data_IF_970141277507
#
_entry.id   IF_970141277507
#
_cell.length_a   1.000
_cell.length_b   1.000
_cell.length_c   1.000
_cell.angle_alpha   90.00
_cell.angle_beta   90.00
_cell.angle_gamma   90.00
#
_symmetry.space_group_name_H-M   'P 1'
#
loop_
_entity.id
_entity.type
_entity.pdbx_description
1 polymer ?
#
# COMPACT_ATOMS: atom_id res chain seq x y z
N UNK A 1 28.77 -17.26 -27.61
CA UNK A 1 28.34 -15.66 -27.82
C UNK A 1 27.26 -15.31 -26.66
N UNK A 2 26.74 -15.47 -25.82
CA UNK A 2 25.37 -15.34 -24.89
C UNK A 2 25.47 -13.93 -25.07
N UNK A 3 24.29 -13.04 -25.50
CA UNK A 3 24.19 -11.92 -25.75
C UNK A 3 23.22 -11.43 -23.83
N UNK A 4 24.42 -10.94 -23.39
CA UNK A 4 23.76 -10.48 -22.24
C UNK A 4 22.87 -9.32 -22.19
N UNK A 5 21.47 -9.54 -21.70
CA UNK A 5 20.68 -9.25 -22.06
C UNK A 5 20.33 -8.03 -20.96
N UNK A 6 21.11 -6.32 -20.96
CA UNK A 6 20.35 -5.36 -20.18
C UNK A 6 18.88 -5.45 -19.90
N UNK A 7 18.74 -6.12 -18.62
CA UNK A 7 17.22 -5.47 -18.59
C UNK A 7 17.18 -4.49 -18.74
N UNK A 8 16.16 -3.65 -19.40
CA UNK A 8 15.68 -2.04 -19.57
C UNK A 8 15.59 -1.65 -18.50
N UNK A 9 15.51 -0.68 -17.62
CA UNK A 9 15.24 -0.30 -16.52
C UNK A 9 14.09 -0.21 -16.64
N UNK A 10 13.02 -1.53 -15.89
CA UNK A 10 11.49 -0.43 -15.75
C UNK A 10 11.60 0.57 -14.86
N UNK A 11 10.57 1.88 -15.26
CA UNK A 11 9.72 2.44 -14.27
C UNK A 11 10.07 2.05 -13.29
N UNK A 12 10.04 3.07 -11.94
CA UNK A 12 9.44 2.78 -10.71
C UNK A 12 7.99 2.27 -10.39
N UNK A 13 7.77 1.60 -9.98
CA UNK A 13 5.97 1.60 -9.09
C UNK A 13 5.85 2.84 -8.53
N UNK A 14 4.08 3.54 -9.22
CA UNK A 14 3.75 5.13 -8.77
C UNK A 14 3.41 4.44 -7.66
N UNK A 15 3.43 4.89 -6.30
CA UNK A 15 2.42 4.70 -5.07
C UNK A 15 1.82 6.02 -4.63
N UNK A 16 0.31 5.89 -4.77
CA UNK A 16 -0.07 7.33 -4.17
C UNK A 16 -0.24 7.28 -2.85
N UNK A 17 0.31 8.05 -1.92
CA UNK A 17 0.08 8.51 -0.43
C UNK A 17 -0.64 9.14 0.01
N UNK A 18 -1.58 8.38 0.92
CA UNK A 18 -2.55 9.23 1.91
C UNK A 18 -2.10 9.92 3.08
N UNK A 19 -2.79 11.00 3.19
CA UNK A 19 -2.42 11.83 4.33
C UNK A 19 -2.06 11.30 5.69
N UNK A 20 -2.66 10.03 5.97
CA UNK A 20 -2.20 9.83 6.94
C UNK A 20 -0.97 8.86 7.47
N UNK A 21 -0.51 8.58 6.65
CA UNK A 21 0.93 7.86 6.41
C UNK A 21 1.80 8.86 6.34
N UNK A 22 1.78 10.10 5.61
CA UNK A 22 2.47 11.31 5.17
C UNK A 22 2.39 12.56 6.43
N UNK A 23 1.17 12.24 7.05
CA UNK A 23 1.29 13.05 8.50
C UNK A 23 2.86 13.27 9.41
N UNK A 24 3.17 11.83 9.89
CA UNK A 24 4.55 11.78 10.82
C UNK A 24 5.50 12.43 10.23
N UNK A 25 6.55 12.75 10.96
CA UNK A 25 7.46 13.71 10.27
C UNK A 25 8.70 12.47 9.93
N UNK A 26 8.93 11.21 10.92
CA UNK A 26 9.55 9.98 11.11
C UNK A 26 9.28 9.36 9.66
N UNK A 27 7.76 9.06 9.40
CA UNK A 27 6.92 7.91 8.25
C UNK A 27 7.23 8.94 7.12
N UNK A 28 7.09 10.34 6.91
CA UNK A 28 7.80 10.73 5.50
C UNK A 28 8.65 11.25 4.95
N UNK A 29 9.70 11.22 6.24
CA UNK A 29 11.08 11.07 6.07
C UNK A 29 11.73 9.74 5.18
N UNK A 30 10.91 8.78 6.17
CA UNK A 30 11.44 7.16 5.03
C UNK A 30 11.06 7.32 3.97
N UNK A 31 9.70 7.39 3.78
CA UNK A 31 8.86 7.50 2.55
C UNK A 31 9.98 8.14 1.39
N UNK A 32 10.28 9.19 1.88
CA UNK A 32 10.57 10.13 0.75
C UNK A 32 11.90 9.79 0.47
N UNK A 33 12.73 9.32 1.78
CA UNK A 33 13.79 8.88 1.27
C UNK A 33 13.73 7.31 0.33
N UNK A 34 13.26 6.99 0.49
CA UNK A 34 13.08 5.54 -0.48
C UNK A 34 12.86 6.51 -1.28
N UNK A 35 11.98 7.10 -1.85
CA UNK A 35 11.26 7.95 -3.18
C UNK A 35 12.54 8.54 -3.49
N UNK A 36 13.33 8.82 -3.24
CA UNK A 36 14.96 9.78 -3.44
C UNK A 36 15.66 8.77 -4.23
N UNK A 37 15.61 7.17 -3.52
CA UNK A 37 16.75 6.58 -4.34
C UNK A 37 15.62 5.21 -5.36
N UNK A 38 14.89 6.07 -6.02
CA UNK A 38 13.88 5.66 -6.81
C UNK A 38 13.09 4.05 -6.73
N UNK A 39 13.25 3.43 -5.46
CA UNK A 39 13.16 2.45 -5.24
C UNK A 39 11.18 2.61 -5.03
N UNK A 40 10.46 3.62 -5.32
CA UNK A 40 9.19 3.94 -6.15
C UNK A 40 8.86 5.47 -6.61
N UNK A 41 7.98 5.70 -7.01
CA UNK A 41 7.75 7.38 -7.75
C UNK A 41 6.58 7.40 -6.55
N UNK A 42 6.43 8.64 -5.60
CA UNK A 42 5.74 9.15 -4.80
C UNK A 42 4.02 9.64 -6.16
N UNK A 43 2.98 9.81 -5.57
CA UNK A 43 2.34 10.26 -5.84
C UNK A 43 1.01 10.97 -5.05
N UNK A 44 0.91 12.20 -5.10
CA UNK A 44 -0.39 12.67 -3.84
C UNK A 44 -0.92 14.19 -4.46
N UNK A 45 -2.32 14.31 -4.29
CA UNK A 45 -3.01 15.43 -4.81
C UNK A 45 -2.95 16.57 -3.78
N UNK A 46 -3.72 17.50 -4.36
CA UNK A 46 -3.19 19.12 -3.34
C UNK A 46 -4.58 18.67 -2.20
N UNK A 47 -5.54 18.21 -1.99
CA UNK A 47 -6.22 17.81 -1.77
C UNK A 47 -6.00 16.92 -0.28
N UNK A 48 -5.55 15.61 -0.61
CA UNK A 48 -4.26 14.80 0.20
C UNK A 48 -3.26 15.94 1.03
N UNK A 49 -2.73 16.98 1.06
CA UNK A 49 -1.82 17.70 1.04
C UNK A 49 -2.24 18.55 1.99
N UNK A 50 -3.71 19.46 2.19
CA UNK A 50 -4.55 20.04 2.80
C UNK A 50 -5.02 19.07 3.69
N UNK A 51 -5.25 17.83 3.66
CA UNK A 51 -6.03 16.77 4.81
C UNK A 51 -4.70 16.60 5.74
N UNK A 52 -3.59 16.63 5.41
CA UNK A 52 -2.46 16.44 6.12
C UNK A 52 -2.01 17.85 6.97
N UNK A 53 -2.27 19.04 6.02
CA UNK A 53 -2.10 20.02 6.65
C UNK A 53 -2.63 20.23 8.43
N UNK A 54 -4.75 20.10 7.93
CA UNK A 54 -5.54 20.09 8.93
C UNK A 54 -5.44 19.20 9.47
N UNK A 55 -4.48 18.01 9.47
CA UNK A 55 -4.61 16.96 10.43
C UNK A 55 -3.21 16.85 11.35
N UNK A 56 -2.30 17.87 10.80
CA UNK A 56 -1.11 17.79 11.40
C UNK A 56 -0.90 17.42 13.23
N UNK A 57 -0.05 17.13 13.57
CA UNK A 57 0.45 16.79 14.87
C UNK A 57 0.53 18.05 15.86
N UNK A 58 -0.44 18.13 17.17
CA UNK A 58 -0.26 18.90 18.03
C UNK A 58 1.13 19.89 18.26
N UNK A 59 1.14 21.01 18.40
CA UNK A 59 2.68 21.64 18.57
C UNK A 59 3.08 21.80 17.18
N UNK A 60 2.28 21.27 16.26
CA UNK A 60 3.38 22.07 14.56
C UNK A 60 2.66 23.14 14.08
N UNK A 61 3.50 24.20 14.65
CA UNK A 61 3.06 25.63 14.10
C UNK A 61 2.63 25.79 12.18
N UNK A 62 2.16 26.06 11.67
CA UNK A 62 1.16 26.60 10.47
C UNK A 62 2.87 26.89 9.59
N UNK A 63 4.07 27.82 9.69
CA UNK A 63 4.98 27.75 9.29
C UNK A 63 5.95 26.62 9.25
N UNK A 64 5.60 25.51 10.14
CA UNK A 64 6.67 24.84 10.19
C UNK A 64 5.66 23.42 9.22
N UNK A 65 5.25 23.30 9.10
CA UNK A 65 3.89 22.79 8.10
C UNK A 65 3.84 23.00 6.91
N UNK A 66 4.01 24.55 6.56
CA UNK A 66 4.08 24.90 5.11
C UNK A 66 5.80 24.67 4.44
N UNK A 67 6.60 24.89 5.42
CA UNK A 67 7.98 24.63 5.16
C UNK A 67 8.16 23.66 5.09
N UNK A 68 7.32 22.38 5.41
CA UNK A 68 7.58 21.26 4.63
C UNK A 68 7.18 20.88 3.53
N UNK A 69 5.63 21.17 4.03
CA UNK A 69 4.77 21.01 2.34
C UNK A 69 5.76 21.53 1.40
N UNK A 70 6.25 22.86 1.16
CA UNK A 70 7.57 23.40 0.10
C UNK A 70 8.15 22.31 0.10
N UNK A 71 9.26 21.79 0.94
CA UNK A 71 10.47 20.82 0.72
C UNK A 71 9.99 19.97 0.21
N UNK A 72 8.90 19.13 0.24
CA UNK A 72 8.30 17.82 -0.28
C UNK A 72 8.41 18.09 -1.92
N UNK A 73 7.48 19.16 -2.31
CA UNK A 73 6.99 19.18 -3.60
C UNK A 73 8.09 19.54 -4.30
N UNK A 74 9.04 20.43 -3.74
CA UNK A 74 10.16 20.91 -4.45
C UNK A 74 11.03 19.73 -4.33
N UNK A 75 11.51 18.81 -3.54
CA UNK A 75 11.76 17.66 -3.92
C UNK A 75 11.24 16.79 -5.17
N UNK A 76 10.22 16.52 -5.15
CA UNK A 76 9.53 16.13 -5.81
C UNK A 76 8.39 16.51 -6.09
N UNK A 77 8.49 17.13 -7.55
CA UNK A 77 7.53 17.79 -8.64
C UNK A 77 6.79 17.37 -9.05
N UNK A 78 7.37 16.05 -9.53
CA UNK A 78 5.80 15.25 -10.60
C UNK A 78 4.94 14.68 -9.60
N UNK A 79 5.61 14.77 -8.03
CA UNK A 79 4.78 14.01 -7.46
C UNK A 79 2.91 14.45 -6.59
N UNK A 80 3.46 15.98 -7.03
CA UNK A 80 1.89 16.56 -7.01
C UNK A 80 1.29 16.67 -8.41
N UNK A 81 0.17 15.86 -8.69
CA UNK A 81 -0.82 15.09 -9.61
C UNK A 81 -2.37 15.87 -9.31
N UNK A 82 -2.47 16.33 -10.46
CA UNK A 82 -3.82 16.99 -11.01
C UNK A 82 -5.06 15.97 -9.79
N UNK A 83 -5.88 17.07 -9.62
CA UNK A 83 -7.00 16.56 -8.68
C UNK A 83 -7.91 15.84 -9.82
N UNK A 84 -8.77 14.39 -9.25
CA UNK A 84 -8.97 13.15 -9.88
C UNK A 84 -10.11 14.24 -10.62
N UNK A 85 -11.13 13.51 -12.02
CA UNK A 85 -12.21 14.54 -12.15
C UNK A 85 -13.32 13.69 -11.13
N UNK A 86 -14.38 14.49 -10.96
CA UNK A 86 -15.61 14.56 -10.16
C UNK A 86 -16.38 13.23 -10.20
N UNK A 87 -16.59 12.97 -11.91
CA UNK A 87 -17.42 11.72 -12.31
C UNK A 87 -16.15 10.40 -11.85
N UNK A 88 -14.88 10.30 -11.96
CA UNK A 88 -14.35 9.28 -11.23
C UNK A 88 -13.97 9.21 -9.68
N UNK A 89 -14.38 10.22 -9.10
CA UNK A 89 -14.34 10.21 -8.07
C UNK A 89 -16.03 9.84 -7.16
N UNK A 90 -16.70 9.83 -7.99
CA UNK A 90 -18.41 9.63 -7.72
C UNK A 90 -18.53 8.00 -7.82
N UNK A 91 -17.77 7.19 -8.81
CA UNK A 91 -17.36 5.53 -8.94
C UNK A 91 -16.68 5.43 -8.33
N UNK A 92 -15.53 5.86 -7.32
CA UNK A 92 -14.90 5.01 -6.43
C UNK A 92 -15.48 4.79 -5.49
N UNK A 93 -15.44 3.22 -5.04
CA UNK A 93 -15.94 2.60 -3.97
C UNK A 93 -15.12 2.67 -2.92
N UNK A 94 -15.18 3.87 -2.15
CA UNK A 94 -14.42 3.98 -0.97
C UNK A 94 -15.56 4.96 0.01
N UNK A 95 -14.86 4.97 1.45
CA UNK A 95 -15.83 5.92 2.51
C UNK A 95 -16.14 7.53 1.58
N UNK A 96 -17.28 7.26 1.71
CA UNK A 96 -17.21 9.21 1.22
C UNK A 96 -16.54 10.51 1.10
N UNK A 97 -16.01 10.47 2.51
CA UNK A 97 -14.74 11.00 2.71
C UNK A 97 -13.55 10.86 2.08
N UNK A 98 -13.02 9.79 1.38
CA UNK A 98 -11.70 8.65 1.24
C UNK A 98 -12.07 8.94 -0.30
N UNK A 99 -13.03 9.07 -0.78
CA UNK A 99 -13.52 8.80 -2.20
C UNK A 99 -12.11 9.68 -3.36
N UNK A 100 -11.91 10.54 -2.78
CA UNK A 100 -10.75 11.56 -3.72
C UNK A 100 -9.32 10.89 -3.80
N UNK A 101 -9.09 10.24 -2.39
CA UNK A 101 -7.67 9.62 -1.87
C UNK A 101 -7.88 8.12 -3.31
N UNK A 102 -8.93 7.27 -3.45
CA UNK A 102 -8.86 6.23 -4.20
C UNK A 102 -9.23 6.76 -5.76
N UNK A 103 -9.48 7.41 -6.72
CA UNK A 103 -9.65 8.79 -7.30
C UNK A 103 -8.59 9.15 -7.63
N UNK A 104 -7.59 9.57 -6.96
CA UNK A 104 -6.07 10.50 -7.03
C UNK A 104 -5.15 9.15 -7.16
N UNK A 105 -5.10 8.24 -6.93
CA UNK A 105 -4.42 7.03 -6.99
C UNK A 105 -4.62 6.49 -8.27
N UNK A 106 -5.89 6.28 -9.00
CA UNK A 106 -6.32 5.89 -10.13
C UNK A 106 -6.37 6.86 -10.94
N UNK A 107 -6.23 8.08 -11.42
CA UNK A 107 -6.40 8.87 -12.11
C UNK A 107 -4.75 9.21 -12.15
N UNK A 108 -3.83 8.77 -11.54
CA UNK A 108 -2.13 8.98 -11.26
C UNK A 108 -1.72 7.94 -12.21
N UNK A 109 -2.13 6.60 -12.39
CA UNK A 109 -1.63 5.58 -12.55
C UNK A 109 -1.34 5.15 -11.43
N UNK A 110 -1.24 5.07 -10.14
CA UNK A 110 -0.60 4.32 -9.09
C UNK A 110 -0.87 3.13 -9.46
N UNK A 111 0.03 1.86 -9.29
CA UNK A 111 0.11 0.51 -9.11
C UNK A 111 -0.41 0.36 -7.30
N UNK A 112 -0.09 1.17 -6.63
CA UNK A 112 -0.64 0.86 -4.88
C UNK A 112 -1.26 2.52 -4.72
N UNK A 113 -2.04 2.18 -3.88
CA UNK A 113 -2.28 3.32 -2.79
C UNK A 113 -1.73 2.86 -1.23
N UNK A 114 -1.13 3.73 -0.73
CA UNK A 114 -0.44 3.60 0.60
C UNK A 114 -1.36 4.30 1.89
N UNK A 115 -2.07 3.54 2.62
CA UNK A 115 -2.77 4.20 3.94
C UNK A 115 -2.89 2.97 4.64
N UNK A 116 -3.21 3.51 5.88
CA UNK A 116 -3.31 3.04 7.42
C UNK A 116 -4.51 2.53 7.36
N UNK A 117 -5.50 3.36 6.46
CA UNK A 117 -7.32 3.09 6.67
C UNK A 117 -7.37 2.16 5.92
N UNK A 118 -7.29 1.04 5.29
CA UNK A 118 -7.29 0.08 4.88
C UNK A 118 -9.16 -0.45 3.97
N UNK A 119 -9.77 -0.59 5.51
CA UNK A 119 -10.98 -0.95 5.38
C UNK A 119 -11.61 -0.12 4.61
N UNK A 120 -11.32 1.09 4.10
CA UNK A 120 -12.30 2.58 4.04
C UNK A 120 -12.13 2.61 2.58
N UNK A 121 -11.61 1.47 1.75
CA UNK A 121 -10.90 1.30 0.43
C UNK A 121 -11.67 -0.07 -0.27
N UNK A 122 -12.40 -0.17 -1.67
CA UNK A 122 -12.27 -1.21 -2.05
C UNK A 122 -11.84 -0.81 -3.63
N UNK A 123 -10.56 -0.98 -4.08
CA UNK A 123 -9.95 -0.83 -5.14
C UNK A 123 -10.07 -1.49 -6.12
N UNK A 124 -10.13 -1.10 -7.55
CA UNK A 124 -10.17 -1.74 -8.51
C UNK A 124 -9.09 -3.39 -8.94
N UNK A 125 -10.10 -4.21 -9.06
CA UNK A 125 -9.19 -5.49 -8.82
C UNK A 125 -9.02 -6.16 -10.06
N UNK A 126 -9.15 -5.24 -10.99
CA UNK A 126 -9.62 -6.39 -12.37
C UNK A 126 -9.24 -4.64 -13.75
N UNK A 127 -8.19 -4.63 -14.98
CA UNK A 127 -8.62 -3.90 -16.06
C UNK A 127 -7.19 -2.85 -15.63
N UNK A 128 -7.49 -1.79 -16.95
CA UNK A 128 -6.06 -1.30 -16.63
C UNK A 128 -6.07 -0.21 -15.12
N UNK A 129 -7.03 -0.27 -14.40
CA UNK A 129 -7.24 0.28 -13.00
C UNK A 129 -6.86 -0.40 -12.02
N UNK A 130 -6.30 -1.52 -12.06
CA UNK A 130 -5.87 -2.56 -11.36
C UNK A 130 -5.11 -2.01 -10.23
N UNK A 131 -5.26 -2.37 -8.93
CA UNK A 131 -4.24 -1.45 -7.86
C UNK A 131 -4.16 -2.26 -6.73
N UNK A 132 -3.11 -1.93 -5.85
CA UNK A 132 -3.31 -2.58 -4.64
C UNK A 132 -3.47 -1.61 -3.60
N UNK A 133 -3.87 -1.71 -2.50
CA UNK A 133 -4.08 -0.70 -1.42
C UNK A 133 -3.40 -1.41 -0.18
N UNK A 134 -2.23 -1.15 0.39
CA UNK A 134 -1.16 -1.45 1.31
C UNK A 134 -1.11 -0.39 2.22
N UNK A 135 -1.08 -0.68 3.63
CA UNK A 135 -0.60 -0.16 5.14
C UNK A 135 0.63 0.14 4.75
N UNK A 136 0.86 1.32 5.79
CA UNK A 136 2.73 1.93 5.75
C UNK A 136 3.94 0.74 6.05
N UNK A 137 3.53 -0.49 6.80
CA UNK A 137 4.46 -1.43 7.26
C UNK A 137 4.25 -2.47 5.85
N UNK A 138 3.02 -2.77 5.08
CA UNK A 138 3.63 -3.98 4.27
C UNK A 138 3.80 -3.74 2.95
N UNK A 139 3.59 -1.85 2.67
CA UNK A 139 4.00 -1.18 1.78
C UNK A 139 5.76 -1.30 1.83
N UNK A 140 6.11 -0.57 2.88
CA UNK A 140 7.44 -0.72 3.17
C UNK A 140 8.43 -1.83 3.26
N UNK A 141 7.82 -3.01 3.96
CA UNK A 141 8.04 -4.17 4.01
C UNK A 141 8.45 -4.98 2.76
N UNK A 142 7.28 -5.04 1.73
CA UNK A 142 7.31 -5.27 0.36
C UNK A 142 8.37 -4.66 -0.65
N UNK A 143 8.92 -3.39 -0.42
CA UNK A 143 9.48 -2.50 -0.83
C UNK A 143 11.26 -3.30 -0.70
N UNK A 144 11.20 -3.50 0.73
CA UNK A 144 12.33 -4.09 1.14
C UNK A 144 12.72 -5.40 1.13
N UNK A 145 12.14 -5.90 0.50
CA UNK A 145 11.56 -7.39 -0.16
C UNK A 145 12.46 -7.62 -1.47
N UNK A 146 11.51 -6.42 -2.24
CA UNK A 146 12.07 -6.19 -3.86
C UNK A 146 13.14 -5.77 -3.85
N UNK A 147 13.47 -5.00 -3.48
CA UNK A 147 14.60 -3.55 -3.09
C UNK A 147 15.82 -3.20 -1.93
N UNK A 148 16.19 -4.44 -1.61
CA UNK A 148 16.85 -4.33 -0.12
C UNK A 148 17.93 -3.46 0.17
N UNK A 149 18.67 -3.65 -1.15
CA UNK A 149 19.91 -2.41 -1.62
C UNK A 149 19.51 -0.91 -1.87
N UNK A 150 18.48 -0.67 -2.22
CA UNK A 150 18.05 0.87 -2.65
C UNK A 150 17.57 1.20 -1.38
N UNK A 151 16.55 0.25 -0.83
CA UNK A 151 15.95 0.62 0.86
C UNK A 151 17.00 1.11 1.78
N UNK A 152 17.73 0.25 2.27
CA UNK A 152 19.19 0.26 2.98
C UNK A 152 19.85 1.76 2.60
N UNK A 153 20.24 1.46 1.38
CA UNK A 153 20.80 2.67 0.84
C UNK A 153 20.00 4.25 0.75
N UNK A 154 18.75 4.49 1.29
CA UNK A 154 17.75 5.60 1.28
C UNK A 154 17.79 6.05 2.89
N UNK A 155 18.10 4.90 3.83
CA UNK A 155 17.53 4.84 5.06
C UNK A 155 19.14 5.28 5.08
N UNK A 156 19.95 5.06 4.70
CA UNK A 156 21.47 5.35 5.13
C UNK A 156 21.52 7.34 4.39
N UNK A 157 21.05 7.55 3.37
CA UNK A 157 21.31 8.53 2.95
C UNK A 157 20.12 9.68 3.70
N UNK A 158 19.62 9.20 4.23
CA UNK A 158 18.52 9.75 5.43
C UNK A 158 18.82 9.97 7.01
N UNK A 159 19.31 9.23 6.92
CA UNK A 159 20.09 9.57 8.48
C UNK A 159 21.78 10.30 8.03
N UNK A 160 22.35 10.10 6.93
CA UNK A 160 23.56 10.87 6.95
C UNK A 160 22.51 12.69 6.79
N UNK A 161 21.94 12.66 6.77
CA UNK A 161 21.22 14.00 6.20
C UNK A 161 20.61 14.89 7.69
N UNK A 162 20.64 13.96 8.90
CA UNK A 162 20.17 14.23 10.13
C UNK A 162 21.20 15.04 10.55
N UNK A 163 20.59 15.93 11.59
CA UNK A 163 21.41 17.32 12.06
C UNK A 163 21.43 16.75 13.43
N UNK A 164 20.48 15.92 14.15
CA UNK A 164 20.37 15.91 15.47
C UNK A 164 20.10 14.09 15.51
N UNK A 165 19.98 13.38 16.85
CA UNK A 165 19.50 12.20 16.30
C UNK A 165 18.15 11.63 15.76
N UNK A 166 18.21 10.46 14.91
CA UNK A 166 19.14 9.26 15.14
C UNK A 166 20.11 9.62 13.96
N UNK A 167 21.26 9.26 14.84
CA UNK A 167 22.83 10.05 13.33
C UNK A 167 23.07 7.92 12.84
N UNK A 168 22.40 6.97 13.50
CA UNK A 168 23.06 5.76 13.00
C UNK A 168 21.71 4.85 12.32
N UNK A 169 22.08 3.95 11.45
CA UNK A 169 21.33 2.81 11.10
C UNK A 169 20.50 2.66 12.16
N UNK A 170 21.33 2.21 13.49
CA UNK A 170 20.96 1.43 14.45
C UNK A 170 19.70 2.09 15.31
N UNK A 171 20.22 3.48 15.81
CA UNK A 171 19.61 4.45 15.95
C UNK A 171 18.31 4.43 15.34
N UNK A 172 18.18 5.11 13.96
CA UNK A 172 17.06 4.92 13.56
C UNK A 172 16.30 3.72 13.40
N UNK A 173 16.87 2.30 13.74
CA UNK A 173 15.81 1.18 13.77
C UNK A 173 14.73 1.29 14.70
N UNK A 174 16.09 1.67 16.17
CA UNK A 174 15.79 1.89 17.53
C UNK A 174 14.32 3.02 17.52
N UNK A 175 15.00 3.88 17.29
CA UNK A 175 13.25 5.11 16.64
C UNK A 175 12.34 4.55 16.59
N UNK A 176 12.40 4.11 15.20
CA UNK A 176 11.23 3.53 14.37
C UNK A 176 10.50 2.46 15.57
N UNK A 177 11.17 1.70 15.91
CA UNK A 177 10.71 0.54 16.72
C UNK A 177 9.87 0.92 18.07
N UNK A 178 10.31 2.73 18.42
CA UNK A 178 9.57 2.64 19.76
C UNK A 178 7.86 3.16 19.11
N UNK A 179 8.12 4.00 17.74
CA UNK A 179 6.85 4.42 17.26
C UNK A 179 5.95 3.11 17.16
N UNK A 180 4.85 3.26 16.77
CA UNK A 180 3.97 2.51 15.92
C UNK A 180 3.54 2.22 14.91
N UNK A 181 4.00 3.30 14.18
CA UNK A 181 3.52 3.16 12.77
C UNK A 181 4.65 2.46 12.06
N UNK A 182 6.12 2.79 12.52
CA UNK A 182 7.39 1.75 11.83
C UNK A 182 7.67 0.52 12.32
N UNK A 183 6.82 -0.10 13.18
CA UNK A 183 7.71 -0.95 14.24
C UNK A 183 7.56 -2.05 13.50
N UNK A 184 6.66 -2.44 12.62
CA UNK A 184 6.88 -3.50 11.79
C UNK A 184 7.80 -3.76 10.92
N UNK A 185 8.18 -2.33 10.40
CA UNK A 185 9.13 -2.01 8.95
C UNK A 185 10.42 -2.20 10.00
N UNK A 186 10.45 -1.52 11.03
CA UNK A 186 11.53 -1.35 11.95
C UNK A 186 12.33 -3.17 12.38
N UNK A 187 11.07 -3.83 12.93
CA UNK A 187 11.34 -5.15 13.05
C UNK A 187 12.10 -5.75 11.96
N UNK A 188 11.46 -5.86 10.69
CA UNK A 188 11.86 -6.66 9.54
C UNK A 188 13.19 -6.30 8.96
N UNK A 189 13.56 -4.56 8.61
CA UNK A 189 14.71 -4.36 8.55
C UNK A 189 16.21 -4.68 8.90
N UNK A 190 15.63 -4.90 10.63
CA UNK A 190 16.40 -5.45 11.97
C UNK A 190 16.57 -6.87 11.47
N UNK A 191 16.60 -7.57 10.77
CA UNK A 191 16.41 -9.05 10.40
C UNK A 191 17.62 -8.84 9.30
N UNK A 192 17.67 -8.03 8.14
CA UNK A 192 18.56 -7.94 7.01
C UNK A 192 19.42 -7.31 7.25
N UNK A 193 19.41 -6.30 8.04
CA UNK A 193 20.74 -5.38 7.80
C UNK A 193 21.99 -5.95 8.46
N UNK A 194 23.23 -5.72 8.79
CA UNK A 194 24.61 -6.31 8.95
C UNK A 194 24.10 -5.80 10.80
N UNK A 195 24.91 -6.95 11.39
CA UNK A 195 24.78 -7.28 12.76
C UNK A 195 25.35 -6.13 13.06
N UNK A 196 26.26 -5.05 12.86
CA UNK A 196 26.31 -4.28 13.48
C UNK A 196 25.94 -2.75 13.30
N UNK A 197 24.95 -2.65 11.87
CA UNK A 197 23.78 -1.96 12.09
C UNK A 197 22.32 -2.15 12.25
N UNK A 198 22.14 -3.04 13.38
CA UNK A 198 20.91 -4.11 14.26
C UNK A 198 20.78 -2.68 15.20
N UNK A 199 19.57 -2.48 15.22
CA UNK A 199 18.61 -2.05 16.57
C UNK A 199 18.69 -2.94 17.78
N UNK A 200 18.92 -2.13 18.92
CA UNK A 200 19.43 -2.80 19.65
C UNK A 200 17.75 -2.51 21.40
N UNK A 201 17.03 -1.89 20.63
CA UNK A 201 15.58 -1.88 21.39
C UNK A 201 15.41 -3.36 21.51
N UNK A 202 14.37 -2.98 23.14
CA UNK A 202 14.07 -4.52 23.88
C UNK A 202 13.05 -5.03 22.69
N UNK A 203 11.91 -4.02 22.15
CA UNK A 203 10.99 -4.55 21.44
C UNK A 203 11.33 -5.20 19.93
N UNK A 204 12.91 -5.37 19.42
CA UNK A 204 13.03 -5.78 18.41
C UNK A 204 13.67 -6.98 18.74
N UNK A 205 14.74 -6.91 19.97
CA UNK A 205 15.20 -7.95 20.54
C UNK A 205 13.98 -9.25 21.36
N UNK A 206 12.92 -9.00 22.09
CA UNK A 206 12.07 -10.13 22.14
C UNK A 206 11.45 -11.20 21.21
N UNK A 207 11.32 -10.59 19.54
CA UNK A 207 10.99 -11.53 18.93
C UNK A 207 11.63 -12.34 18.40
N UNK A 208 12.71 -11.96 18.52
CA UNK A 208 13.94 -12.61 17.63
C UNK A 208 14.19 -14.29 18.74
N UNK A 209 13.38 -14.49 19.69
CA UNK A 209 12.99 -15.99 20.68
C UNK A 209 12.04 -16.16 19.99
N UNK A 210 11.09 -15.80 19.27
CA UNK A 210 9.99 -16.61 18.50
C UNK A 210 9.66 -16.81 17.25
N UNK A 211 10.96 -16.38 16.57
CA UNK A 211 10.67 -16.13 15.09
C UNK A 211 10.98 -17.67 14.34
N UNK A 212 11.63 -18.22 15.51
CA UNK A 212 11.20 -20.03 15.27
C UNK A 212 10.37 -20.96 15.01
N UNK A 213 9.13 -20.05 15.31
CA UNK A 213 7.63 -20.31 15.06
C UNK A 213 6.95 -19.94 13.95
N UNK A 214 7.12 -18.57 13.51
CA UNK A 214 6.51 -18.04 12.21
C UNK A 214 6.69 -18.04 10.56
N UNK A 215 7.43 -19.28 10.86
CA UNK A 215 7.62 -20.01 8.97
C UNK A 215 6.53 -20.75 8.82
N UNK A 216 5.42 -20.24 9.29
CA UNK A 216 3.62 -21.26 9.63
C UNK A 216 3.01 -20.44 8.95
N UNK A 217 2.77 -19.60 8.45
CA UNK A 217 1.38 -19.01 8.15
C UNK A 217 2.02 -18.07 7.00
N UNK A 218 1.70 -18.65 5.60
CA UNK A 218 1.47 -18.54 4.52
C UNK A 218 0.21 -19.02 4.17
N UNK A 219 -0.61 -17.97 3.76
CA UNK A 219 -2.06 -17.58 2.77
C UNK A 219 -2.06 -17.18 2.45
N UNK A 220 -1.22 -17.53 1.30
CA UNK A 220 -1.23 -17.15 -0.14
C UNK A 220 -2.48 -17.28 -0.96
N UNK A 221 -3.76 -16.39 -1.44
CA UNK A 221 -5.01 -16.82 -1.82
C UNK A 221 -4.45 -16.59 -3.37
N UNK A 222 -4.28 -17.48 -3.83
CA UNK A 222 -4.33 -17.67 -5.40
C UNK A 222 -5.10 -17.52 -6.21
N UNK A 223 -5.11 -16.69 -7.75
CA UNK A 223 -6.26 -16.40 -8.06
C UNK A 223 -7.11 -17.06 -8.54
N UNK A 224 -8.42 -17.62 -8.10
CA UNK A 224 -9.69 -18.68 -8.71
C UNK A 224 -9.89 -18.79 -10.38
N UNK A 225 -8.79 -19.97 -10.16
CA UNK A 225 -9.90 -20.49 -11.99
C UNK A 225 -10.58 -20.35 -12.19
N UNK A 226 -11.06 -19.72 -13.25
CA UNK A 226 -12.59 -19.99 -14.05
C UNK A 226 -13.24 -21.10 -14.01
N UNK A 227 -14.48 -21.47 -13.58
CA UNK A 227 -14.84 -22.41 -13.56
C UNK A 227 -15.81 -22.33 -14.89
N UNK A 228 -15.76 -23.42 -15.95
CA UNK A 228 -16.33 -23.45 -16.75
C UNK A 228 -17.93 -23.88 -16.76
N UNK A 229 -18.77 -23.66 -17.88
CA UNK A 229 -20.46 -24.00 -17.44
C UNK A 229 -20.73 -25.63 -17.87
N UNK A 230 -20.77 -26.24 -17.10
CA UNK A 230 -21.19 -27.73 -17.42
C UNK A 230 -22.95 -27.98 -18.10
N UNK A 231 -22.65 -28.28 -19.14
CA UNK A 231 -23.90 -28.77 -19.63
C UNK A 231 -23.32 -30.13 -20.53
N UNK A 232 -24.67 -31.05 -19.76
CA UNK A 232 -25.26 -32.48 -20.24
C UNK A 232 -24.73 -33.41 -20.02
N UNK A 233 -24.81 -35.42 -20.60
CA UNK A 233 -26.65 -35.34 -20.03
C UNK A 233 -26.90 -37.09 -19.84
N UNK A 234 -27.68 -37.13 -19.35
CA UNK A 234 -28.33 -38.74 -19.51
C UNK A 234 -27.85 -39.61 -18.66
N UNK A 235 -28.91 -40.79 -17.87
CA UNK A 235 -29.83 -41.27 -18.34
C UNK A 235 -30.71 -42.27 -16.74
N UNK A 236 -32.11 -41.86 -17.09
CA UNK A 236 -33.16 -43.08 -16.93
C UNK A 236 -32.95 -44.14 -15.48
N UNK A 237 -34.03 -44.32 -14.85
CA UNK A 237 -34.69 -45.13 -14.38
C UNK A 237 -35.81 -44.94 -13.25
N UNK A 238 -37.13 -44.63 -13.62
CA UNK A 238 -37.97 -46.12 -13.53
C UNK A 238 -38.56 -45.63 -11.80
N UNK A 239 -39.60 -45.91 -11.67
CA UNK A 239 -41.34 -46.19 -11.87
C UNK A 239 -42.33 -45.72 -10.63
N UNK A 240 -43.48 -45.27 -11.02
CA UNK A 240 -44.33 -45.10 -10.03
C UNK A 240 -45.20 -44.10 -9.62
N UNK A 241 -46.39 -44.67 -10.72
CA UNK A 241 -48.24 -44.36 -10.88
C UNK A 241 -48.70 -43.56 -9.90
N UNK A 242 -49.91 -42.91 -10.60
CA UNK A 242 -51.11 -42.36 -10.13
C UNK A 242 -50.79 -41.04 -9.63
N UNK A 243 -51.55 -39.93 -10.06
CA UNK A 243 -52.72 -40.11 -10.87
C UNK A 243 -53.69 -38.59 -10.79
N UNK A 244 -54.19 -38.47 -12.15
CA UNK A 244 -55.59 -37.49 -12.34
C UNK A 244 -55.54 -36.30 -11.47
N UNK A 245 -56.29 -35.01 -11.87
CA UNK A 245 -57.03 -34.70 -12.87
C UNK A 245 -56.78 -33.38 -13.18
N UNK A 246 -57.46 -32.71 -15.00
CA UNK A 246 -58.03 -31.42 -14.99
C UNK A 246 -58.53 -30.00 -13.90
N UNK A 247 -58.54 -29.19 -14.35
CA UNK A 247 -58.90 -28.32 -15.73
C UNK A 247 -58.29 -27.30 -15.99
N UNK A 248 -58.36 -25.90 -16.62
CA UNK A 248 -59.37 -24.98 -17.08
C UNK A 248 -59.14 -23.56 -16.69
N UNK A 249 -58.56 -22.65 -17.41
CA UNK A 249 -59.20 -21.41 -17.50
C UNK A 249 -57.79 -20.55 -17.58
N UNK A 250 -58.09 -19.59 -19.03
CA UNK A 250 -57.90 -18.66 -19.59
C UNK A 250 -58.24 -17.11 -17.97
N UNK A 251 -58.02 -15.84 -17.99
CA UNK A 251 -57.33 -15.39 -19.61
C UNK A 251 -57.20 -14.00 -19.07
N UNK A 252 -56.24 -12.67 -19.24
CA UNK A 252 -55.99 -11.38 -19.81
C UNK A 252 -57.24 -10.56 -19.11
N UNK A 253 -56.37 -9.30 -18.63
CA UNK A 253 -56.92 -8.04 -18.85
C UNK A 253 -58.25 -7.74 -18.30
N UNK A 254 -58.28 -6.65 -17.37
CA UNK A 254 -58.65 -5.41 -17.38
C UNK A 254 -58.35 -4.83 -16.29
#
# INVERSE_FOLDING_TARGET
MIESGRSESASPERAFLDANVIRGQQTTDVLLSLAAERVYEPRWTQKVIDEMRRNRPPGLSEADIDRRIRAMNNAFPDAMVDEPPQDLQDQMQADPKDKHVLAGAVHSGSAVLVTDNLKDFHPPTSGSNQMRVENLNQFLGRQLDEHPEQVQAGLQNMVSRHRREPKTMSALIDTMAEGQELRGFAQKLNTVVPPEQRGTSPVLVANQRGSAQYVAFEGVVEPGKPEAPSTAPEARKGDGSKGVEKAKGTEQDK
#
